data_IF_819566920686
#
_entry.id   IF_819566920686
#
_cell.length_a   1.000
_cell.length_b   1.000
_cell.length_c   1.000
_cell.angle_alpha   90.00
_cell.angle_beta   90.00
_cell.angle_gamma   90.00
#
_symmetry.space_group_name_H-M   'P 1'
#
loop_
_entity.id
_entity.type
_entity.pdbx_description
1 polymer ?
#
# COMPACT_ATOMS: atom_id res chain seq x y z
N UNK A 1 -2.24 -12.11 6.60
CA UNK A 1 -1.16 -12.99 7.22
C UNK A 1 -0.24 -11.73 7.43
N UNK A 2 0.17 -12.00 8.99
CA UNK A 2 1.33 -11.29 9.69
C UNK A 2 2.57 -11.09 9.54
N UNK A 3 3.62 -10.63 9.88
CA UNK A 3 4.86 -10.37 9.40
C UNK A 3 5.39 -11.56 10.80
N UNK A 4 4.88 -12.12 11.35
CA UNK A 4 5.34 -12.87 12.32
C UNK A 4 5.11 -14.60 11.86
N UNK A 5 4.22 -14.89 10.48
CA UNK A 5 4.02 -15.76 10.22
C UNK A 5 5.42 -15.50 8.56
N UNK A 6 5.79 -14.60 8.50
CA UNK A 6 6.68 -14.50 7.36
C UNK A 6 8.34 -14.56 7.91
N UNK A 7 9.06 -15.32 7.25
CA UNK A 7 10.50 -15.16 7.37
C UNK A 7 11.24 -14.81 5.71
N UNK A 8 10.67 -14.22 4.83
CA UNK A 8 11.47 -13.60 3.68
C UNK A 8 12.26 -12.77 3.82
N UNK A 9 11.91 -11.75 4.74
CA UNK A 9 12.94 -10.30 4.98
C UNK A 9 14.15 -10.80 5.38
N UNK A 10 14.05 -12.61 6.02
CA UNK A 10 15.89 -12.77 6.53
C UNK A 10 16.44 -13.21 5.10
N UNK A 11 17.92 -12.11 5.15
CA UNK A 11 18.69 -12.52 4.38
C UNK A 11 19.31 -14.47 3.88
N UNK A 12 19.17 -14.88 2.76
CA UNK A 12 18.90 -16.01 2.57
C UNK A 12 17.80 -16.76 3.29
N UNK A 13 16.82 -16.62 3.11
CA UNK A 13 15.28 -16.86 3.31
C UNK A 13 14.80 -16.47 1.94
N UNK A 14 14.06 -17.18 0.96
CA UNK A 14 13.19 -17.12 -0.23
C UNK A 14 12.21 -17.92 0.15
N UNK A 15 11.29 -18.02 -1.32
CA UNK A 15 9.49 -18.73 -1.02
C UNK A 15 9.94 -20.15 -0.70
N UNK A 16 10.63 -20.58 -0.97
CA UNK A 16 11.12 -22.55 -1.01
C UNK A 16 11.53 -22.48 0.36
N UNK A 17 12.40 -21.75 0.91
CA UNK A 17 12.75 -21.99 2.15
C UNK A 17 11.53 -22.05 3.18
N UNK A 18 10.93 -20.66 3.40
CA UNK A 18 9.99 -20.19 4.14
C UNK A 18 8.79 -21.22 3.94
N UNK A 19 8.19 -22.12 2.86
CA UNK A 19 7.46 -23.11 2.65
C UNK A 19 7.97 -24.11 3.22
N UNK A 20 8.85 -24.76 3.02
CA UNK A 20 9.61 -25.69 4.00
C UNK A 20 9.83 -25.37 5.39
N UNK A 21 9.36 -24.37 6.16
CA UNK A 21 9.62 -23.99 7.15
C UNK A 21 8.05 -24.45 7.91
N UNK A 22 7.06 -23.69 6.83
CA UNK A 22 5.48 -24.00 7.55
C UNK A 22 5.14 -25.51 7.24
N UNK A 23 5.80 -26.01 6.13
CA UNK A 23 5.07 -27.32 5.98
C UNK A 23 5.63 -28.14 7.20
N UNK A 24 7.20 -27.81 7.84
CA UNK A 24 7.23 -28.72 9.02
C UNK A 24 6.86 -27.45 10.72
N UNK A 25 5.79 -27.28 10.58
CA UNK A 25 5.07 -26.81 11.32
C UNK A 25 5.60 -25.65 12.21
N UNK A 26 6.57 -24.77 11.21
CA UNK A 26 6.73 -23.17 12.03
C UNK A 26 6.47 -22.39 11.33
N UNK A 27 5.10 -21.84 11.47
CA UNK A 27 4.25 -21.29 11.01
C UNK A 27 4.40 -19.70 11.09
N UNK A 28 4.95 -19.53 13.24
CA UNK A 28 5.07 -18.58 13.33
C UNK A 28 5.97 -18.22 14.23
N UNK A 29 6.76 -16.92 14.15
CA UNK A 29 8.12 -16.95 14.75
C UNK A 29 8.13 -17.93 16.19
N UNK A 30 7.24 -17.57 16.85
CA UNK A 30 7.29 -18.35 18.37
C UNK A 30 7.62 -20.08 18.50
N UNK A 31 7.15 -20.69 17.06
CA UNK A 31 7.70 -21.86 17.22
C UNK A 31 8.97 -22.36 16.28
N UNK A 32 9.80 -21.04 16.22
CA UNK A 32 11.28 -21.58 14.89
C UNK A 32 12.34 -22.03 16.31
N UNK A 33 12.92 -22.87 16.25
CA UNK A 33 13.47 -23.89 17.05
C UNK A 33 15.17 -24.05 16.19
N UNK A 34 15.47 -23.53 15.17
CA UNK A 34 16.03 -23.55 14.11
C UNK A 34 16.30 -25.09 13.49
N UNK A 35 15.60 -26.11 14.20
CA UNK A 35 16.07 -27.17 13.39
C UNK A 35 15.74 -27.96 11.96
N UNK A 36 14.43 -26.60 11.26
CA UNK A 36 14.53 -26.83 9.91
C UNK A 36 15.32 -26.41 8.90
N UNK A 37 16.56 -25.54 9.53
CA UNK A 37 17.67 -25.15 8.66
C UNK A 37 18.74 -25.36 8.93
N UNK A 38 19.76 -25.13 8.39
CA UNK A 38 21.46 -25.03 9.12
C UNK A 38 21.63 -24.00 10.04
N UNK A 39 22.49 -24.30 10.76
CA UNK A 39 22.84 -23.57 11.91
C UNK A 39 23.18 -22.24 11.77
N UNK A 40 23.66 -21.73 10.42
CA UNK A 40 23.91 -19.97 10.05
C UNK A 40 22.69 -19.58 9.76
N UNK A 41 21.89 -20.26 9.14
CA UNK A 41 20.57 -19.84 8.81
C UNK A 41 19.63 -19.58 9.94
N UNK A 42 19.72 -20.32 10.74
CA UNK A 42 19.26 -20.63 12.05
C UNK A 42 19.24 -19.30 12.74
N UNK A 43 20.53 -19.04 13.35
CA UNK A 43 21.06 -17.66 13.66
C UNK A 43 20.87 -17.00 13.33
N UNK A 44 20.73 -16.75 11.86
CA UNK A 44 20.04 -15.23 11.17
C UNK A 44 18.71 -15.15 11.58
N UNK A 45 17.43 -15.92 11.77
CA UNK A 45 16.35 -16.09 11.37
C UNK A 45 16.31 -15.69 13.26
N UNK A 46 16.98 -16.11 14.50
CA UNK A 46 16.94 -16.12 15.41
C UNK A 46 16.96 -14.39 15.86
N UNK A 47 18.35 -13.90 15.02
CA UNK A 47 18.77 -12.40 15.42
C UNK A 47 17.38 -11.75 14.73
N UNK A 48 17.02 -11.98 13.69
CA UNK A 48 15.63 -11.10 12.78
C UNK A 48 14.30 -11.02 13.70
N UNK A 49 14.16 -12.60 14.46
CA UNK A 49 13.16 -12.53 15.53
C UNK A 49 13.13 -11.63 16.38
N UNK A 50 14.05 -11.73 17.05
CA UNK A 50 14.46 -11.07 18.35
C UNK A 50 14.36 -9.64 17.80
N UNK A 51 14.74 -9.30 16.59
CA UNK A 51 14.97 -7.39 16.27
C UNK A 51 13.50 -7.14 15.58
N UNK A 52 12.86 -7.83 15.18
CA UNK A 52 11.39 -7.77 14.56
C UNK A 52 10.74 -7.66 15.54
N UNK A 53 10.31 -8.22 16.43
CA UNK A 53 9.53 -8.00 18.13
C UNK A 53 9.88 -6.68 18.38
N UNK A 54 10.86 -6.58 18.91
CA UNK A 54 11.01 -4.90 18.92
C UNK A 54 10.63 -4.03 17.88
N UNK A 55 10.65 -3.74 16.74
CA UNK A 55 10.04 -3.09 15.99
C UNK A 55 8.34 -3.46 15.64
N UNK A 56 7.41 -4.68 15.90
CA UNK A 56 6.48 -4.73 15.58
C UNK A 56 5.61 -4.15 16.94
N UNK A 57 6.33 -4.27 18.51
CA UNK A 57 5.80 -3.91 19.41
C UNK A 57 5.96 -2.08 19.15
N UNK A 58 6.05 -1.21 18.04
CA UNK A 58 6.42 0.12 18.52
C UNK A 58 5.76 0.64 17.11
N UNK A 59 4.44 -0.52 16.88
CA UNK A 59 4.10 -0.37 14.95
C UNK A 59 5.35 -0.12 13.79
N UNK A 60 6.55 0.13 14.42
CA UNK A 60 6.93 -0.20 12.89
C UNK A 60 7.49 -1.19 12.02
N UNK A 61 6.61 -1.26 11.11
CA UNK A 61 6.82 -2.70 9.57
C UNK A 61 7.72 -1.82 9.14
N UNK A 62 8.90 -0.80 8.73
CA UNK A 62 9.71 -0.14 8.28
C UNK A 62 11.11 -1.25 7.33
N UNK A 63 11.56 -1.74 8.39
CA UNK A 63 12.61 -3.01 8.40
C UNK A 63 12.09 -4.18 7.15
N UNK A 64 11.02 -4.68 7.54
CA UNK A 64 9.87 -5.79 7.13
C UNK A 64 9.55 -5.04 5.59
N UNK A 65 9.01 -3.76 5.17
CA UNK A 65 8.69 -3.39 3.83
C UNK A 65 10.30 -3.35 3.04
N UNK A 66 11.25 -2.60 3.80
CA UNK A 66 12.16 -2.43 2.69
C UNK A 66 13.07 -3.74 2.17
N UNK A 67 13.40 -4.93 2.63
CA UNK A 67 13.58 -6.20 3.26
C UNK A 67 12.68 -6.97 1.68
N UNK A 68 11.04 -7.05 1.99
CA UNK A 68 10.49 -7.42 1.32
C UNK A 68 10.12 -7.27 -0.45
N UNK A 69 10.26 -8.15 -1.38
CA UNK A 69 10.02 -7.73 -2.40
C UNK A 69 8.66 -7.01 -2.49
N UNK A 70 8.75 -5.80 -3.00
CA UNK A 70 7.31 -5.11 -3.57
C UNK A 70 6.30 -5.75 -3.63
N UNK A 71 6.23 -6.87 -4.29
CA UNK A 71 4.75 -7.96 -4.29
C UNK A 71 4.53 -8.53 -3.53
N UNK A 72 5.29 -8.90 -2.47
CA UNK A 72 5.05 -9.11 -0.72
C UNK A 72 5.08 -8.52 0.08
N UNK A 73 5.10 -7.00 0.20
CA UNK A 73 4.91 -6.12 1.16
C UNK A 73 3.58 -5.94 1.69
N UNK A 74 2.91 -6.69 1.08
CA UNK A 74 1.44 -6.95 1.45
C UNK A 74 1.20 -6.98 2.75
N UNK A 75 2.28 -8.10 3.16
CA UNK A 75 2.53 -8.93 4.56
C UNK A 75 2.50 -7.72 5.99
N UNK A 76 3.17 -6.77 5.34
CA UNK A 76 2.89 -5.28 6.60
C UNK A 76 1.77 -5.11 7.08
N UNK A 77 0.31 -5.30 6.37
CA UNK A 77 -0.95 -4.63 6.06
C UNK A 77 -1.62 -5.12 7.46
N UNK A 78 -1.53 -6.09 7.46
CA UNK A 78 -2.51 -6.50 8.63
C UNK A 78 -1.84 -6.19 10.23
N UNK A 79 -0.07 -5.73 10.58
CA UNK A 79 0.23 -5.27 11.10
C UNK A 79 -0.21 -3.82 11.77
N UNK A 80 -0.87 -2.88 10.98
CA UNK A 80 -0.74 -1.89 11.49
C UNK A 80 -1.80 -1.57 10.12
N UNK A 81 -2.58 -1.93 10.23
CA UNK A 81 -4.04 -1.93 9.43
C UNK A 81 -4.76 -0.47 10.01
N UNK A 82 -5.17 -0.17 10.92
CA UNK A 82 -5.44 0.70 12.05
C UNK A 82 -4.34 2.34 11.50
N UNK A 83 -3.67 1.99 11.28
CA UNK A 83 -2.66 3.14 10.52
C UNK A 83 -2.01 3.71 9.81
N UNK A 84 -2.84 2.58 8.66
CA UNK A 84 -2.38 2.71 7.81
C UNK A 84 -3.05 3.41 6.38
N UNK A 85 -2.78 4.34 5.38
CA UNK A 85 -2.98 5.43 4.82
C UNK A 85 -2.92 5.12 3.48
N UNK A 86 -4.25 5.51 3.16
CA UNK A 86 -4.20 4.91 1.33
C UNK A 86 -4.08 6.43 0.86
N UNK A 87 -3.58 6.89 -0.41
CA UNK A 87 -3.25 7.86 -0.98
C UNK A 87 -3.65 7.91 -2.42
N UNK A 88 -4.45 8.66 -2.91
CA UNK A 88 -4.28 8.80 -4.48
C UNK A 88 -4.32 10.54 -4.66
N UNK A 89 -3.95 11.03 -5.75
CA UNK A 89 -3.87 12.17 -6.46
C UNK A 89 -4.73 12.10 -7.61
N UNK A 90 -5.25 13.60 -7.90
CA UNK A 90 -5.19 14.03 -9.10
C UNK A 90 -4.45 15.22 -9.88
N UNK A 91 -3.90 15.50 -10.66
CA UNK A 91 -2.74 16.15 -11.12
C UNK A 91 -3.74 17.10 -12.60
N UNK A 92 -2.83 17.90 -13.32
CA UNK A 92 -3.23 18.62 -14.90
C UNK A 92 -2.61 17.88 -15.40
N UNK A 93 -1.87 16.51 -15.81
CA UNK A 93 -1.37 16.01 -16.81
C UNK A 93 -0.45 14.67 -15.99
N UNK A 94 0.50 14.51 -16.72
CA UNK A 94 1.00 13.16 -16.70
C UNK A 94 2.64 13.13 -16.39
N UNK A 95 3.07 14.36 -16.34
CA UNK A 95 4.70 14.87 -16.03
C UNK A 95 5.02 15.83 -14.92
N UNK A 96 5.57 15.06 -13.67
CA UNK A 96 5.95 15.51 -13.02
C UNK A 96 6.65 17.11 -12.58
N UNK A 97 7.62 17.49 -13.84
CA UNK A 97 8.85 18.38 -14.14
C UNK A 97 8.01 19.58 -14.87
N UNK A 98 6.49 19.56 -15.09
CA UNK A 98 5.92 20.22 -15.82
C UNK A 98 3.98 20.61 -15.60
N UNK A 99 3.38 19.71 -14.65
CA UNK A 99 2.03 19.38 -14.27
C UNK A 99 2.00 19.63 -13.44
N UNK A 100 0.59 20.03 -12.61
CA UNK A 100 0.86 20.30 -11.08
C UNK A 100 -0.18 19.41 -10.63
N UNK A 101 -0.15 19.00 -9.33
CA UNK A 101 -0.82 18.04 -8.58
C UNK A 101 -2.05 19.09 -7.92
N UNK A 102 -3.54 18.43 -8.37
CA UNK A 102 -4.70 19.21 -8.41
C UNK A 102 -5.40 18.68 -6.74
N UNK A 103 -5.82 17.42 -6.67
CA UNK A 103 -5.79 17.44 -5.56
C UNK A 103 -5.17 15.90 -4.66
N UNK A 104 -4.92 15.95 -3.60
CA UNK A 104 -4.59 14.62 -2.65
C UNK A 104 -5.71 14.24 -1.99
N UNK A 105 -6.00 13.23 -1.66
CA UNK A 105 -7.14 12.38 -0.97
C UNK A 105 -6.17 11.42 -0.14
N UNK A 106 -6.38 11.83 1.17
CA UNK A 106 -5.81 10.34 1.96
C UNK A 106 -6.97 10.04 3.08
N UNK A 107 -7.02 8.30 2.79
CA UNK A 107 -7.89 7.78 3.70
C UNK A 107 -7.21 6.73 4.60
N UNK A 108 -7.50 7.41 5.78
CA UNK A 108 -7.10 6.58 7.06
C UNK A 108 -7.96 6.36 8.59
N UNK A 109 -8.31 5.37 8.77
CA UNK A 109 -9.11 4.63 9.96
C UNK A 109 -10.68 5.50 9.90
N UNK A 110 -11.12 5.13 8.85
CA UNK A 110 -12.52 5.87 8.46
C UNK A 110 -12.67 6.95 7.98
N UNK A 111 -11.64 7.68 8.16
CA UNK A 111 -11.67 9.38 7.39
C UNK A 111 -11.04 9.53 6.06
N UNK A 112 -11.55 10.34 5.55
CA UNK A 112 -11.39 11.37 4.23
C UNK A 112 -10.56 12.56 4.35
N UNK A 113 -9.15 13.00 4.11
CA UNK A 113 -8.89 13.84 4.36
C UNK A 113 -8.69 13.98 2.43
N UNK A 114 -9.02 15.47 2.20
CA UNK A 114 -8.54 15.87 0.51
C UNK A 114 -7.98 17.50 0.57
N UNK A 115 -6.76 17.28 0.46
CA UNK A 115 -6.49 18.79 -0.56
C UNK A 115 -6.34 19.50 -1.26
N UNK A 116 -6.47 20.42 -1.74
CA UNK A 116 -6.66 21.07 -2.97
C UNK A 116 -5.36 21.90 -3.20
N UNK A 117 -4.94 22.13 -4.68
CA UNK A 117 -4.09 23.17 -4.94
C UNK A 117 -4.60 24.45 -5.06
N UNK A 118 -3.50 25.62 -4.66
CA UNK A 118 -4.59 26.95 -4.16
C UNK A 118 -5.18 27.28 -3.17
N UNK A 119 -5.75 25.96 -2.26
CA UNK A 119 -6.70 26.19 -1.37
C UNK A 119 -5.99 25.87 0.45
N UNK A 120 -5.15 24.41 0.26
CA UNK A 120 -5.03 23.97 1.52
C UNK A 120 -4.22 22.61 1.33
N UNK A 121 -3.53 22.63 0.00
CA UNK A 121 -2.65 21.61 -0.01
C UNK A 121 -0.99 22.63 0.13
N UNK A 122 -0.36 21.87 1.19
CA UNK A 122 0.84 22.43 1.34
C UNK A 122 1.71 21.40 1.62
N UNK A 123 3.20 21.56 1.39
CA UNK A 123 4.27 20.28 2.07
C UNK A 123 3.85 20.02 3.26
N UNK A 124 4.09 21.07 4.45
CA UNK A 124 3.70 21.00 5.74
C UNK A 124 2.49 19.99 5.95
N UNK A 125 1.32 20.26 5.22
CA UNK A 125 0.40 19.38 5.63
C UNK A 125 0.52 17.46 4.87
N UNK A 126 0.88 17.72 3.75
CA UNK A 126 1.54 16.58 3.19
C UNK A 126 2.40 15.34 4.01
N UNK A 127 3.70 16.13 4.71
CA UNK A 127 4.70 15.65 5.40
C UNK A 127 4.19 15.11 6.86
N UNK A 128 3.13 15.99 7.23
CA UNK A 128 2.71 15.61 8.69
C UNK A 128 1.47 14.49 8.46
N UNK A 129 0.85 14.46 7.31
CA UNK A 129 -0.35 13.32 7.65
C UNK A 129 0.83 11.80 6.84
N UNK A 130 1.94 12.41 6.23
CA UNK A 130 2.47 10.85 5.68
C UNK A 130 3.43 10.35 7.38
N UNK A 131 3.79 11.39 8.22
CA UNK A 131 4.53 10.89 9.17
C UNK A 131 3.76 10.36 10.59
N UNK A 132 2.26 10.91 10.32
CA UNK A 132 1.31 9.64 11.13
C UNK A 132 0.75 8.72 11.00
N UNK A 133 1.42 8.01 9.72
CA UNK A 133 0.95 6.59 8.95
C UNK A 133 2.03 5.25 9.01
N UNK A 134 2.11 4.82 9.38
CA UNK A 134 2.44 3.63 9.81
C UNK A 134 2.84 2.81 8.55
N UNK A 135 1.98 2.86 7.35
CA UNK A 135 2.11 2.55 5.78
C UNK A 135 1.64 2.94 5.29
N UNK A 136 1.87 3.25 4.06
CA UNK A 136 1.33 3.92 2.88
C UNK A 136 0.81 3.13 1.46
N UNK A 137 -0.76 3.15 1.01
CA UNK A 137 -1.05 2.65 0.32
C UNK A 137 -1.41 3.46 -1.01
N UNK A 138 -0.86 2.64 -2.25
CA UNK A 138 -1.29 3.67 -3.11
C UNK A 138 -1.69 2.62 -4.38
N UNK A 139 -2.13 2.54 -5.37
CA UNK A 139 -2.38 1.90 -6.88
C UNK A 139 -1.69 2.52 -7.90
N UNK A 140 -0.18 2.28 -8.48
CA UNK A 140 0.73 2.98 -9.10
C UNK A 140 1.30 3.69 -8.59
N UNK A 141 1.22 4.28 -7.72
CA UNK A 141 1.89 5.63 -6.64
C UNK A 141 3.09 5.26 -7.25
N UNK A 142 3.93 4.23 -6.96
CA UNK A 142 5.34 4.42 -6.84
C UNK A 142 5.93 4.81 -7.87
N UNK A 143 5.14 4.75 -9.14
CA UNK A 143 5.45 5.01 -10.13
C UNK A 143 5.21 6.57 -10.80
N UNK A 144 4.17 7.37 -9.98
CA UNK A 144 3.09 8.00 -10.30
C UNK A 144 3.08 9.31 -9.54
N UNK A 145 1.92 8.68 -8.26
CA UNK A 145 1.46 9.53 -7.03
C UNK A 145 3.07 10.22 -6.54
N UNK A 146 4.18 9.24 -6.04
CA UNK A 146 4.92 9.28 -4.76
C UNK A 146 6.10 10.50 -6.05
N UNK A 147 6.56 10.18 -6.83
CA UNK A 147 6.90 11.25 -7.60
C UNK A 147 6.73 12.78 -7.94
N UNK A 148 5.58 12.49 -8.58
CA UNK A 148 4.42 13.62 -8.29
C UNK A 148 4.96 14.95 -6.97
N UNK A 149 4.05 14.25 -5.70
CA UNK A 149 4.61 14.56 -4.69
C UNK A 149 5.87 15.23 -4.33
N UNK A 150 7.03 13.70 -4.63
CA UNK A 150 8.36 14.79 -4.27
C UNK A 150 8.52 16.27 -4.92
N UNK A 151 7.99 16.07 -6.55
CA UNK A 151 8.44 16.99 -7.13
C UNK A 151 8.21 18.10 -6.77
N UNK A 152 6.41 18.28 -7.12
CA UNK A 152 5.97 19.43 -6.94
C UNK A 152 6.07 20.23 -5.17
N UNK A 153 6.36 19.29 -4.45
CA UNK A 153 6.31 19.61 -2.93
C UNK A 153 7.86 19.93 -2.23
N UNK A 154 7.98 19.18 -2.83
CA UNK A 154 9.59 18.78 -2.60
C UNK A 154 9.66 17.80 -1.03
N UNK A 155 8.89 17.48 -0.47
CA UNK A 155 8.63 16.55 0.29
C UNK A 155 9.56 15.03 0.31
N UNK A 156 9.78 14.45 1.11
CA UNK A 156 10.24 13.09 1.16
C UNK A 156 9.25 12.18 1.68
N UNK A 157 8.80 11.10 0.49
CA UNK A 157 7.79 9.81 1.25
C UNK A 157 8.57 8.56 1.63
N UNK A 158 8.79 8.96 2.99
CA UNK A 158 10.18 7.60 3.63
C UNK A 158 9.15 6.78 4.10
N UNK A 159 7.80 6.35 4.29
CA UNK A 159 6.51 5.85 4.70
C UNK A 159 6.67 4.14 3.83
N UNK A 160 6.61 3.58 5.00
CA UNK A 160 6.59 2.03 4.26
C UNK A 160 5.29 1.86 3.34
N UNK A 161 6.04 1.42 2.09
CA UNK A 161 4.85 1.78 0.61
C UNK A 161 4.56 0.24 -0.09
N UNK A 162 2.84 -0.03 0.23
CA UNK A 162 2.23 -0.97 -0.67
C UNK A 162 1.85 -0.06 -1.98
N UNK A 163 2.41 -0.39 -2.92
CA UNK A 163 1.85 -0.41 -4.40
C UNK A 163 1.26 -1.69 -4.51
N UNK A 164 -0.30 -0.78 -4.51
CA UNK A 164 -1.71 -2.46 -4.89
C UNK A 164 -1.29 -3.16 -6.06
N UNK A 165 -0.23 -2.07 -6.92
CA UNK A 165 -0.30 -2.74 -8.61
C UNK A 165 0.47 -3.98 -8.41
N UNK A 166 1.50 -4.19 -8.05
CA UNK A 166 2.12 -5.35 -7.35
C UNK A 166 1.58 -6.69 -7.02
N UNK A 167 0.89 -6.45 -5.62
CA UNK A 167 0.27 -7.61 -5.25
C UNK A 167 -0.97 -8.06 -5.84
N UNK A 168 -1.94 -6.66 -6.60
CA UNK A 168 -2.81 -7.25 -7.46
C UNK A 168 -2.21 -8.21 -8.89
N UNK A 169 -1.29 -7.94 -9.56
CA UNK A 169 -0.63 -8.80 -10.50
C UNK A 169 -0.25 -10.28 -10.24
N UNK A 170 0.07 -10.23 -9.04
CA UNK A 170 0.49 -11.82 -8.72
C UNK A 170 -1.27 -12.37 -8.34
N UNK A 171 -1.85 -11.66 -8.37
CA UNK A 171 -3.45 -13.00 -8.43
C UNK A 171 -3.77 -12.83 -9.68
N UNK A 172 -3.18 -11.75 -10.65
CA UNK A 172 -3.66 -12.19 -12.08
C UNK A 172 -4.92 -11.36 -12.66
N UNK A 173 -4.92 -10.08 -10.90
CA UNK A 173 -5.74 -9.26 -11.41
C UNK A 173 -5.10 -7.86 -12.42
N UNK A 174 -5.17 -7.70 -13.56
CA UNK A 174 -5.06 -6.41 -14.58
C UNK A 174 -5.76 -5.82 -15.36
N UNK A 175 -5.15 -4.69 -14.94
CA UNK A 175 -6.19 -3.34 -15.57
C UNK A 175 -5.76 -2.17 -14.49
N UNK A 176 -6.35 -1.53 -14.77
CA UNK A 176 -6.24 -0.04 -13.51
C UNK A 176 -7.33 -0.07 -12.50
N UNK A 177 -7.19 0.67 -11.53
CA UNK A 177 -7.69 0.28 -10.57
C UNK A 177 -8.96 0.02 -10.45
N UNK A 178 -10.02 0.89 -11.03
CA UNK A 178 -11.96 0.69 -11.90
C UNK A 178 -11.83 -0.44 -12.95
N UNK A 179 -11.01 -0.98 -12.85
CA UNK A 179 -10.98 -2.08 -13.83
C UNK A 179 -10.71 -4.03 -12.86
N UNK A 180 -10.24 -3.65 -12.09
CA UNK A 180 -10.14 -4.43 -10.53
C UNK A 180 -11.15 -4.29 -9.98
N UNK A 181 -11.57 -3.21 -9.45
CA UNK A 181 -12.76 -2.98 -8.53
C UNK A 181 -13.93 -3.98 -9.19
N UNK A 182 -14.48 -3.30 -10.38
CA UNK A 182 -15.25 -4.14 -10.89
C UNK A 182 -15.17 -5.61 -11.35
N UNK A 183 -13.70 -6.39 -11.33
CA UNK A 183 -14.08 -8.03 -11.39
C UNK A 183 -14.23 -8.50 -10.09
N UNK A 184 -13.33 -7.43 -8.79
CA UNK A 184 -14.17 -8.10 -7.66
C UNK A 184 -15.09 -7.68 -6.86
N UNK A 185 -15.61 -7.23 -7.62
CA UNK A 185 -16.80 -6.25 -7.09
C UNK A 185 -17.16 -5.07 -6.17
N UNK A 186 -16.25 -4.10 -6.16
CA UNK A 186 -16.45 -3.08 -5.15
C UNK A 186 -17.00 -2.33 -5.84
N UNK A 187 -18.20 -1.94 -5.35
CA UNK A 187 -18.87 -0.56 -5.71
C UNK A 187 -18.19 1.15 -5.85
N UNK A 188 -18.68 1.53 -7.22
CA UNK A 188 -17.88 2.51 -7.24
C UNK A 188 -19.16 3.83 -7.75
N UNK A 189 -19.29 4.73 -6.71
CA UNK A 189 -19.63 6.38 -6.84
C UNK A 189 -19.17 6.46 -8.62
N UNK A 190 -19.81 7.10 -9.82
CA UNK A 190 -19.36 7.97 -10.75
C UNK A 190 -18.43 6.87 -12.05
N UNK A 191 -18.63 5.60 -11.71
CA UNK A 191 -17.70 4.67 -12.47
C UNK A 191 -17.31 5.16 -14.35
N UNK A 192 -18.37 6.24 -14.62
CA UNK A 192 -18.08 6.81 -15.70
C UNK A 192 -16.43 7.90 -15.90
N UNK A 193 -16.06 8.69 -14.62
CA UNK A 193 -15.17 9.30 -14.78
C UNK A 193 -14.05 8.56 -14.86
N UNK A 194 -13.02 9.10 -15.97
CA UNK A 194 -11.41 9.02 -15.95
C UNK A 194 -10.32 9.80 -15.66
N UNK A 195 -9.27 9.56 -15.43
CA UNK A 195 -8.18 10.95 -15.29
C UNK A 195 -8.28 12.00 -16.40
N UNK A 196 -8.57 11.60 -17.25
CA UNK A 196 -8.91 12.87 -18.00
C UNK A 196 -10.24 13.65 -18.09
N UNK A 197 -11.25 13.39 -17.29
CA UNK A 197 -11.98 13.71 -16.86
C UNK A 197 -11.82 14.78 -15.34
N UNK A 198 -11.10 14.01 -14.79
CA UNK A 198 -10.12 14.81 -14.30
C UNK A 198 -9.32 16.00 -14.06
N UNK A 199 -8.71 15.93 -15.34
CA UNK A 199 -7.86 17.37 -15.93
C UNK A 199 -8.85 18.19 -16.51
N UNK A 200 -10.00 18.07 -17.34
CA UNK A 200 -11.20 18.90 -17.07
C UNK A 200 -12.03 19.02 -16.49
N UNK A 201 -12.17 18.60 -15.22
CA UNK A 201 -12.90 19.22 -14.13
C UNK A 201 -12.12 20.09 -13.54
N UNK A 202 -10.92 20.04 -13.04
CA UNK A 202 -9.85 21.03 -12.84
C UNK A 202 -9.71 22.13 -13.49
N UNK A 203 -9.78 22.16 -14.81
CA UNK A 203 -10.16 23.20 -16.07
C UNK A 203 -11.11 24.28 -15.67
N UNK A 204 -12.61 23.01 -15.81
CA UNK A 204 -13.46 23.99 -15.81
C UNK A 204 -13.80 24.81 -14.15
N UNK A 205 -12.75 24.11 -13.40
CA UNK A 205 -13.00 24.67 -12.48
C UNK A 205 -12.17 26.19 -12.11
N UNK A 206 -11.21 26.20 -12.49
CA UNK A 206 -10.28 27.25 -12.90
C UNK A 206 -10.88 28.46 -13.50
N UNK A 207 -11.83 27.94 -14.08
CA UNK A 207 -12.86 29.18 -15.70
C UNK A 207 -14.05 29.44 -14.52
N UNK A 208 -13.91 29.04 -13.43
CA UNK A 208 -15.17 29.56 -12.19
C UNK A 208 -16.21 28.67 -11.84
N UNK A 209 -16.45 27.53 -11.96
CA UNK A 209 -17.16 26.57 -11.72
C UNK A 209 -17.10 25.62 -10.84
N UNK A 210 -17.33 26.06 -9.74
CA UNK A 210 -17.23 25.68 -8.08
C UNK A 210 -17.43 23.81 -8.12
N UNK A 211 -18.79 23.57 -8.73
CA UNK A 211 -19.29 22.39 -8.88
C UNK A 211 -18.32 21.57 -9.52
N UNK A 212 -17.75 21.53 -10.62
CA UNK A 212 -16.74 20.86 -11.03
C UNK A 212 -15.30 20.81 -10.22
N UNK A 213 -15.21 21.42 -9.04
CA UNK A 213 -14.26 20.97 -7.86
C UNK A 213 -14.89 20.14 -7.54
N UNK A 214 -16.03 20.09 -6.78
CA UNK A 214 -17.11 19.32 -5.92
C UNK A 214 -16.65 17.79 -6.57
N UNK A 215 -17.10 17.96 -7.72
CA UNK A 215 -17.27 16.52 -8.74
C UNK A 215 -15.35 15.95 -8.66
N UNK A 216 -14.77 16.91 -8.99
CA UNK A 216 -13.12 16.38 -8.76
C UNK A 216 -13.19 15.75 -7.38
N UNK A 217 -13.02 16.37 -6.49
CA UNK A 217 -12.92 15.67 -5.04
C UNK A 217 -13.39 14.75 -4.42
N UNK A 218 -14.63 14.68 -5.00
CA UNK A 218 -15.69 13.45 -4.68
C UNK A 218 -14.67 12.22 -5.63
N UNK A 219 -14.53 12.48 -7.16
CA UNK A 219 -13.87 11.29 -7.62
C UNK A 219 -12.41 11.15 -7.14
N UNK A 220 -11.64 11.71 -6.54
CA UNK A 220 -10.03 11.62 -5.86
C UNK A 220 -10.75 10.81 -4.44
N UNK A 221 -11.68 11.42 -3.56
CA UNK A 221 -12.03 10.60 -2.66
C UNK A 221 -12.46 8.85 -2.65
N UNK A 222 -13.25 8.95 -4.06
CA UNK A 222 -13.25 7.70 -4.08
C UNK A 222 -12.40 6.53 -4.72
N UNK A 223 -11.77 7.15 -5.42
CA UNK A 223 -10.54 6.25 -5.98
C UNK A 223 -9.84 5.81 -4.46
N UNK A 224 -9.37 6.82 -3.26
CA UNK A 224 -8.92 6.19 -2.46
C UNK A 224 -9.30 5.55 -1.36
N UNK A 225 -10.73 5.43 -0.87
CA UNK A 225 -11.51 4.88 -0.24
C UNK A 225 -11.73 3.45 -0.85
N UNK A 226 -11.97 3.18 -1.91
CA UNK A 226 -11.71 1.97 -2.50
C UNK A 226 -10.68 1.30 -2.42
N UNK A 227 -9.25 1.97 -2.68
CA UNK A 227 -8.12 1.10 -2.22
C UNK A 227 -8.19 0.25 -0.44
N UNK A 228 -9.29 0.52 0.28
CA UNK A 228 -9.02 -0.19 1.18
C UNK A 228 -9.35 -1.16 1.38
N UNK A 229 -10.53 -1.58 0.83
CA UNK A 229 -11.42 -2.80 0.17
C UNK A 229 -10.59 -3.65 -0.48
N UNK A 230 -10.23 -2.70 -1.69
CA UNK A 230 -8.92 -3.76 -2.48
C UNK A 230 -7.85 -4.67 -1.64
N UNK A 231 -7.20 -3.80 -0.38
CA UNK A 231 -6.07 -4.38 0.14
C UNK A 231 -6.64 -5.46 1.04
N UNK A 232 -7.77 -5.18 1.66
CA UNK A 232 -8.20 -6.72 2.46
C UNK A 232 -8.32 -7.82 1.47
N UNK A 233 -8.96 -7.34 0.52
CA UNK A 233 -9.02 -8.95 -0.90
C UNK A 233 -7.70 -9.10 -1.28
N UNK A 234 -7.31 -8.41 -1.71
CA UNK A 234 -5.70 -8.64 -1.72
C UNK A 234 -4.89 -9.99 -0.84
N UNK A 235 -4.79 -8.74 0.54
CA UNK A 235 -4.10 -9.74 1.77
C UNK A 235 -5.20 -10.84 1.80
N UNK A 236 -6.33 -11.20 1.53
CA UNK A 236 -7.07 -12.40 2.15
C UNK A 236 -6.95 -13.50 1.09
N UNK A 237 -7.02 -13.00 -0.30
CA UNK A 237 -6.33 -13.85 -0.99
C UNK A 237 -4.97 -14.52 -1.41
N UNK A 238 -4.48 -13.44 -1.17
CA UNK A 238 -3.01 -14.26 -0.63
C UNK A 238 -1.80 -14.73 0.35
N UNK A 239 -2.91 -14.24 1.44
CA UNK A 239 -3.08 -15.22 2.72
C UNK A 239 -3.19 -16.95 2.42
N UNK A 240 -4.60 -17.03 1.54
CA UNK A 240 -4.98 -18.15 1.38
C UNK A 240 -4.02 -19.27 0.45
N UNK A 241 -3.59 -18.34 -0.74
CA UNK A 241 -2.51 -18.54 -1.76
C UNK A 241 -1.29 -19.30 -1.86
N UNK A 242 -0.94 -18.28 -0.70
CA UNK A 242 0.50 -18.44 -0.06
C UNK A 242 0.79 -19.22 1.40
N UNK A 243 0.27 -18.92 2.20
CA UNK A 243 0.67 -19.44 3.56
C UNK A 243 -0.67 -20.67 3.94
N UNK A 244 -1.77 -20.39 3.85
CA UNK A 244 -2.89 -21.65 3.89
C UNK A 244 -2.74 -22.87 2.70
N UNK A 245 -2.87 -22.56 1.68
CA UNK A 245 -2.14 -23.67 0.96
C UNK A 245 -0.77 -24.12 1.46
N UNK A 246 -0.02 -23.84 2.01
CA UNK A 246 1.09 -24.77 2.58
C UNK A 246 1.13 -25.05 4.09
N UNK A 247 0.40 -24.57 4.71
CA UNK A 247 -0.10 -24.91 6.17
C UNK A 247 -1.29 -26.16 6.28
N UNK A 248 -1.87 -26.33 5.00
CA UNK A 248 -2.86 -27.53 4.76
C UNK A 248 -2.55 -28.69 4.80
N UNK A 249 -2.08 -28.97 5.61
CA UNK A 249 -1.02 -30.60 5.36
C UNK A 249 -2.27 -31.67 4.60
N UNK A 250 -1.34 -32.42 3.88
CA UNK A 250 -1.80 -33.35 3.27
C UNK A 250 -2.85 -34.54 4.35
#
# INVERSE_FOLDING_TARGET
MRIENSFIPVHGVGETTERRLWENGVTHWDEFDGSVVGSTLAARIETFIEEGRAHLERGDVSPFAEALPAASRWRCYENVSDETCFLDIETTGLDASCEDVTTVSLYRGGETKTFVKDRDLTAARLERELDESALLVTFNGQRFDVPFLETCFDVSVDVPHVDLMYPCKKLGLDGGLKAIEREIGIDRDMPELSGRDAVRLWHEYESGDEGSLETLVEYNRADTRNMEPLMEHVADRLHEDVFEAATAGD
#
